data_IF_032931805973
#
_entry.id   IF_032931805973
#
_cell.length_a   1.000
_cell.length_b   1.000
_cell.length_c   1.000
_cell.angle_alpha   90.00
_cell.angle_beta   90.00
_cell.angle_gamma   90.00
#
_symmetry.space_group_name_H-M   'P 1'
#
loop_
_entity.id
_entity.type
_entity.pdbx_description
1 polymer ?
#
# COMPACT_ATOMS: atom_id res chain seq x y z
N UNK A 1 0.24 22.92 -13.01
CA UNK A 1 -1.19 21.97 -12.29
C UNK A 1 -1.34 21.01 -11.97
N UNK A 2 -1.49 20.34 -10.86
CA UNK A 2 -2.07 18.86 -10.71
C UNK A 2 -3.19 18.52 -11.27
N UNK A 3 -3.04 16.95 -11.69
CA UNK A 3 -4.46 17.17 -12.30
C UNK A 3 -5.72 16.92 -10.81
N UNK A 4 -6.56 17.84 -11.07
CA UNK A 4 -7.54 17.24 -9.44
C UNK A 4 -8.43 15.96 -9.68
N UNK A 5 -8.81 15.62 -11.07
CA UNK A 5 -9.25 14.12 -11.41
C UNK A 5 -8.63 13.42 -12.83
N UNK A 6 -8.45 12.48 -11.61
CA UNK A 6 -7.52 10.93 -11.62
C UNK A 6 -8.72 9.77 -12.80
N UNK A 7 -8.01 9.32 -13.77
CA UNK A 7 -9.05 7.71 -13.89
C UNK A 7 -8.06 6.65 -13.10
N UNK A 8 -9.03 5.74 -13.98
CA UNK A 8 -8.55 4.77 -12.65
C UNK A 8 -7.32 4.18 -12.72
N UNK A 9 -6.27 4.24 -14.16
CA UNK A 9 -4.80 3.85 -14.15
C UNK A 9 -3.90 5.09 -13.27
N UNK A 10 -4.04 6.38 -13.48
CA UNK A 10 -3.98 7.43 -13.07
C UNK A 10 -4.00 7.21 -11.05
N UNK A 11 -4.84 6.29 -10.91
CA UNK A 11 -5.74 6.76 -9.06
C UNK A 11 -4.66 5.23 -8.61
N UNK A 12 -4.43 4.36 -9.32
CA UNK A 12 -3.89 3.07 -9.15
C UNK A 12 -2.56 3.13 -9.38
N UNK A 13 -1.75 4.00 -10.40
CA UNK A 13 -0.49 4.14 -9.54
C UNK A 13 -0.20 5.22 -8.26
N UNK A 14 -0.84 5.59 -8.03
CA UNK A 14 -1.31 6.80 -7.07
C UNK A 14 -0.78 6.14 -5.66
N UNK A 15 -2.18 5.31 -5.65
CA UNK A 15 -2.09 4.59 -4.26
C UNK A 15 -2.33 3.58 -4.18
N UNK A 16 -0.93 2.53 -5.14
CA UNK A 16 -0.68 1.65 -5.27
C UNK A 16 -1.21 -0.22 -5.19
N UNK A 17 -2.84 0.97 -5.85
CA UNK A 17 -4.10 -0.36 -5.70
C UNK A 17 -4.71 -0.60 -7.19
N UNK A 18 -4.85 -1.87 -7.31
CA UNK A 18 -5.51 -1.78 -8.75
C UNK A 18 -6.35 -1.46 -8.98
N UNK A 19 -7.34 -1.14 -10.47
CA UNK A 19 -7.99 -0.27 -11.06
C UNK A 19 -9.56 -1.31 -10.53
N UNK A 20 -9.41 -2.46 -10.23
CA UNK A 20 -10.12 -3.31 -10.10
C UNK A 20 -10.62 -3.18 -8.30
N UNK A 21 -9.53 -2.83 -7.75
CA UNK A 21 -9.81 -2.89 -6.08
C UNK A 21 -10.60 -1.95 -5.71
N UNK A 22 -9.90 -0.73 -6.57
CA UNK A 22 -10.75 0.95 -7.02
C UNK A 22 -12.33 0.75 -6.82
N UNK A 23 -12.68 0.12 -7.79
CA UNK A 23 -13.76 0.13 -8.16
C UNK A 23 -14.74 -1.08 -7.23
N UNK A 24 -14.34 -1.71 -6.34
CA UNK A 24 -14.31 -2.55 -5.35
C UNK A 24 -14.75 -1.33 -4.35
N UNK A 25 -14.10 -0.39 -3.81
CA UNK A 25 -13.98 0.45 -2.95
C UNK A 25 -15.44 1.59 -2.96
N UNK A 26 -15.71 1.46 -4.38
CA UNK A 26 -16.84 2.29 -4.99
C UNK A 26 -17.72 1.44 -4.68
N UNK A 27 -18.09 0.37 -4.48
CA UNK A 27 -19.27 -0.27 -4.49
C UNK A 27 -19.36 -1.17 -3.08
N UNK A 28 -17.94 -1.03 -2.32
CA UNK A 28 -18.15 -1.94 -1.01
C UNK A 28 -17.65 -0.85 0.15
N UNK A 29 -18.04 -0.47 0.98
CA UNK A 29 -17.36 -0.40 2.28
C UNK A 29 -16.30 -1.69 2.72
N UNK A 30 -15.08 -1.48 3.21
CA UNK A 30 -14.04 -1.97 3.76
C UNK A 30 -13.94 -2.21 4.93
N UNK A 31 -14.46 -1.07 5.95
CA UNK A 31 -14.48 -1.04 6.95
C UNK A 31 -15.51 -1.60 7.35
N UNK A 32 -15.76 -2.66 8.52
CA UNK A 32 -17.60 -3.37 8.91
C UNK A 32 -17.83 -2.27 9.41
N UNK A 33 -17.70 -1.76 10.02
CA UNK A 33 -18.70 -0.61 11.06
C UNK A 33 -18.89 0.98 10.39
N UNK A 34 -18.11 0.93 9.02
CA UNK A 34 -17.95 2.12 8.34
C UNK A 34 -19.14 1.79 6.89
N UNK A 35 -20.01 2.96 6.73
CA UNK A 35 -20.90 3.36 4.91
C UNK A 35 -19.57 3.47 4.51
N UNK A 36 -18.20 4.26 4.67
CA UNK A 36 -18.05 4.92 4.09
C UNK A 36 -17.16 4.08 2.42
N UNK A 37 -17.55 4.63 1.42
CA UNK A 37 -17.21 4.31 -0.06
C UNK A 37 -16.26 5.09 -0.44
N UNK A 38 -15.33 4.42 -1.48
CA UNK A 38 -14.66 5.61 -2.57
C UNK A 38 -15.61 6.10 -3.23
N UNK A 39 -15.35 7.23 -3.34
CA UNK A 39 -16.51 8.39 -4.22
C UNK A 39 -16.06 8.53 -5.79
N UNK A 40 -16.56 8.07 -6.73
CA UNK A 40 -15.94 8.10 -7.88
C UNK A 40 -16.75 8.77 -9.06
N UNK A 41 -16.54 9.74 -10.21
CA UNK A 41 -17.40 10.07 -11.18
C UNK A 41 -17.28 8.33 -12.18
N UNK A 42 -18.51 8.09 -11.98
CA UNK A 42 -18.74 7.32 -13.81
C UNK A 42 -18.93 7.67 -15.01
N UNK A 43 -18.11 7.74 -16.27
CA UNK A 43 -18.31 8.15 -17.68
C UNK A 43 -18.29 7.06 -18.73
N UNK A 44 -18.88 6.86 -19.27
CA UNK A 44 -18.59 6.03 -20.26
C UNK A 44 -18.19 4.85 -20.16
N UNK A 45 -18.15 4.00 -19.02
CA UNK A 45 -18.05 2.82 -18.13
C UNK A 45 -16.64 2.84 -17.62
N UNK A 46 -15.95 4.16 -17.70
CA UNK A 46 -14.60 4.16 -16.71
C UNK A 46 -14.28 5.01 -15.75
N UNK A 47 -14.08 5.28 -14.97
CA UNK A 47 -13.98 5.53 -13.38
C UNK A 47 -13.11 6.47 -13.34
N UNK A 48 -13.76 7.97 -12.68
CA UNK A 48 -12.69 8.87 -12.70
C UNK A 48 -12.52 9.42 -10.58
N UNK A 49 -11.54 9.75 -10.56
CA UNK A 49 -11.61 10.14 -9.41
C UNK A 49 -10.87 11.55 -8.91
N UNK A 50 -11.47 12.23 -7.52
CA UNK A 50 -10.77 13.17 -7.15
C UNK A 50 -9.52 12.92 -6.23
N UNK A 51 -8.93 13.78 -6.74
CA UNK A 51 -7.78 13.36 -5.88
C UNK A 51 -7.46 13.34 -4.35
N UNK A 52 -8.17 14.42 -4.10
CA UNK A 52 -8.17 14.38 -2.22
C UNK A 52 -8.78 13.66 -1.69
N UNK A 53 -10.05 13.22 -2.23
CA UNK A 53 -10.71 12.02 -1.96
C UNK A 53 -10.10 10.70 -2.03
N UNK A 54 -9.67 10.44 -2.46
CA UNK A 54 -8.47 9.18 -3.34
C UNK A 54 -7.86 9.10 -2.05
N UNK A 55 -6.77 10.17 -1.88
CA UNK A 55 -5.82 10.21 -0.61
C UNK A 55 -6.40 9.92 0.46
N UNK A 56 -7.05 10.77 0.67
CA UNK A 56 -8.43 10.96 1.91
C UNK A 56 -8.46 9.40 2.22
N UNK A 57 -8.88 8.93 1.13
CA UNK A 57 -9.61 7.70 1.81
C UNK A 57 -8.44 6.36 1.57
N UNK A 58 -7.24 6.62 1.01
CA UNK A 58 -6.38 5.80 1.46
C UNK A 58 -6.04 5.89 2.68
N UNK A 59 -5.70 6.83 3.06
CA UNK A 59 -5.04 7.31 4.82
C UNK A 59 -6.14 6.90 5.70
N UNK A 60 -7.67 6.74 5.40
CA UNK A 60 -8.59 6.34 6.24
C UNK A 60 -8.50 4.84 6.45
N UNK A 61 -8.34 4.19 5.08
CA UNK A 61 -7.81 2.70 5.11
C UNK A 61 -6.94 2.36 6.24
N UNK A 62 -6.00 3.02 6.05
CA UNK A 62 -4.59 2.77 7.08
C UNK A 62 -4.90 2.85 8.91
N UNK A 63 -5.60 3.44 8.80
CA UNK A 63 -6.26 4.16 10.15
C UNK A 63 -6.60 2.54 10.81
N UNK A 64 -6.42 2.70 12.28
CA UNK A 64 -6.70 0.90 12.97
C UNK A 64 -8.92 0.85 12.55
N UNK A 65 -8.91 -0.31 12.37
CA UNK A 65 -10.03 -0.78 11.66
C UNK A 65 -10.85 -1.74 13.41
N UNK A 66 -11.58 -1.03 12.95
CA UNK A 66 -13.09 -1.47 14.22
C UNK A 66 -12.43 -3.01 14.78
N UNK A 67 -13.35 -3.68 15.91
CA UNK A 67 -12.69 -5.01 15.89
C UNK A 67 -13.83 -5.58 17.02
N UNK A 68 -14.88 -6.74 16.83
CA UNK A 68 -15.58 -6.93 17.55
C UNK A 68 -14.72 -7.98 18.54
N UNK A 69 -15.31 -7.29 20.24
CA UNK A 69 -14.71 -8.45 21.32
C UNK A 69 -13.41 -8.29 21.47
N UNK A 70 -12.26 -7.70 21.26
CA UNK A 70 -11.12 -8.11 20.75
C UNK A 70 -10.31 -8.89 19.78
N UNK A 71 -10.90 -9.11 18.92
CA UNK A 71 -10.80 -9.92 17.76
C UNK A 71 -10.45 -9.15 16.61
N UNK A 72 -9.53 -9.95 15.91
CA UNK A 72 -9.08 -9.42 14.70
C UNK A 72 -9.72 -9.13 13.35
N UNK A 73 -9.68 -7.84 12.91
CA UNK A 73 -10.93 -7.65 11.69
C UNK A 73 -10.52 -8.33 10.53
N UNK A 74 -11.96 -9.43 10.03
CA UNK A 74 -11.60 -9.89 9.03
C UNK A 74 -11.05 -9.21 7.60
N UNK A 75 -9.74 -9.42 7.02
CA UNK A 75 -9.88 -8.90 5.68
C UNK A 75 -10.65 -9.14 4.55
N UNK A 76 -11.36 -8.26 4.07
CA UNK A 76 -12.65 -8.06 3.26
C UNK A 76 -12.13 -8.82 1.96
N UNK A 77 -13.47 -9.51 1.31
CA UNK A 77 -13.20 -9.91 -0.54
C UNK A 77 -12.10 -9.15 -1.25
N UNK A 78 -12.37 -8.40 -1.66
CA UNK A 78 -11.90 -7.18 -2.23
C UNK A 78 -10.25 -7.24 -2.05
N UNK A 79 -10.44 -7.30 -0.77
CA UNK A 79 -8.63 -6.93 -0.48
C UNK A 79 -7.37 -8.09 -0.20
N UNK A 80 -8.54 -9.44 -0.18
CA UNK A 80 -8.00 -10.44 -0.10
C UNK A 80 -7.19 -10.69 -1.88
N UNK A 81 -8.59 -10.48 -2.72
CA UNK A 81 -8.31 -10.60 -4.49
C UNK A 81 -6.92 -10.32 -4.69
N UNK A 82 -6.88 -8.55 -4.22
CA UNK A 82 -5.80 -8.09 -4.52
C UNK A 82 -4.59 -8.53 -4.41
N UNK A 83 -4.13 -8.72 -2.98
CA UNK A 83 -3.10 -9.10 -2.37
C UNK A 83 -2.68 -10.62 -3.10
N UNK A 84 -4.07 -11.70 -3.52
CA UNK A 84 -3.49 -12.60 -4.38
C UNK A 84 -2.85 -12.66 -5.50
N UNK A 85 -3.84 -11.50 -6.16
CA UNK A 85 -3.57 -10.85 -7.70
C UNK A 85 -1.65 -10.29 -7.63
N UNK A 86 -1.75 -9.95 -6.65
CA UNK A 86 -0.20 -9.07 -6.54
C UNK A 86 0.81 -10.45 -6.34
N UNK A 87 0.19 -11.31 -6.06
CA UNK A 87 1.50 -12.46 -5.53
C UNK A 87 1.38 -13.30 -7.02
N UNK A 88 0.37 -13.42 -7.56
CA UNK A 88 -0.11 -14.12 -9.20
C UNK A 88 -0.82 -15.44 -8.66
N UNK A 89 -1.68 -15.14 -7.46
CA UNK A 89 -1.76 -16.09 -7.14
C UNK A 89 -1.62 -17.22 -6.55
N UNK A 90 -0.31 -17.12 -6.19
CA UNK A 90 0.75 -18.52 -5.62
C UNK A 90 1.76 -17.42 -4.49
N UNK A 91 1.82 -17.89 -3.25
CA UNK A 91 2.92 -17.68 -2.32
C UNK A 91 3.93 -16.49 -2.96
N UNK A 92 4.06 -15.43 -2.35
CA UNK A 92 4.41 -14.65 -2.88
C UNK A 92 6.06 -14.82 -2.97
N UNK A 93 6.84 -15.25 -1.74
CA UNK A 93 8.07 -16.13 -1.54
C UNK A 93 8.40 -16.96 -2.69
N UNK A 94 7.86 -18.45 -2.48
CA UNK A 94 8.45 -19.24 -3.32
C UNK A 94 7.90 -19.42 -4.48
N UNK A 95 6.79 -18.77 -4.87
CA UNK A 95 5.89 -18.99 -6.25
C UNK A 95 5.26 -20.09 -6.60
N UNK A 96 4.89 -20.60 -5.72
CA UNK A 96 4.00 -21.95 -5.26
C UNK A 96 2.96 -22.33 -4.03
N UNK A 97 2.50 -23.54 -4.38
CA UNK A 97 2.17 -23.84 -3.36
C UNK A 97 0.07 -22.82 -3.06
N UNK A 98 -0.19 -22.20 -4.06
CA UNK A 98 -1.13 -21.43 -4.08
C UNK A 98 -2.53 -21.95 -3.81
N UNK A 99 -2.95 -23.49 -3.05
CA UNK A 99 -4.44 -23.81 -2.40
C UNK A 99 -3.54 -23.49 -1.33
N UNK A 100 -2.29 -23.66 -0.64
CA UNK A 100 -2.35 -23.24 1.01
C UNK A 100 -2.05 -21.55 1.64
N UNK A 101 -1.97 -21.00 0.30
CA UNK A 101 -1.99 -19.49 0.51
C UNK A 101 -3.40 -18.59 1.58
N UNK A 102 -2.79 -17.70 2.27
CA UNK A 102 -3.30 -16.93 2.94
C UNK A 102 -2.72 -15.32 3.40
N UNK A 103 -3.40 -14.50 3.86
CA UNK A 103 -3.02 -13.43 4.16
C UNK A 103 -2.62 -13.25 5.44
N UNK A 104 -1.04 -12.23 5.52
CA UNK A 104 0.00 -12.45 6.38
C UNK A 104 0.28 -10.67 6.65
N UNK A 105 -0.05 -10.51 7.80
CA UNK A 105 0.22 -9.15 8.45
C UNK A 105 1.52 -8.75 8.89
N UNK A 106 2.36 -7.44 7.91
CA UNK A 106 3.67 -7.07 7.94
C UNK A 106 3.79 -6.71 9.12
N UNK A 107 2.79 -5.54 9.36
CA UNK A 107 2.70 -4.76 10.76
C UNK A 107 1.55 -6.04 11.70
N UNK A 108 1.96 -6.40 12.91
CA UNK A 108 1.49 -7.55 13.41
C UNK A 108 -0.27 -6.17 13.70
N UNK A 109 -1.26 -7.48 13.10
CA UNK A 109 -3.05 -6.98 13.66
C UNK A 109 -2.93 -6.89 15.14
N UNK A 110 -2.36 -7.09 15.95
CA UNK A 110 -2.95 -7.21 16.98
C UNK A 110 -2.58 -5.85 17.84
N UNK A 111 -1.57 -5.29 17.35
CA UNK A 111 -1.01 -3.78 17.47
C UNK A 111 -1.94 -2.85 16.20
N UNK A 112 -1.89 -2.87 15.27
CA UNK A 112 -1.91 -2.68 14.39
C UNK A 112 -3.55 -2.60 14.15
N UNK A 113 -4.13 -3.39 14.08
CA UNK A 113 -5.56 -3.89 13.61
C UNK A 113 -6.19 -3.04 12.15
N UNK A 114 -4.82 -2.80 10.73
CA UNK A 114 -5.09 -2.55 9.94
C UNK A 114 -4.92 -3.56 8.57
N UNK A 115 -5.73 -3.87 7.92
CA UNK A 115 -5.88 -4.33 7.08
C UNK A 115 -5.81 -3.51 5.52
N UNK A 116 -5.01 -2.79 5.58
CA UNK A 116 -4.53 -2.16 4.30
C UNK A 116 -3.79 -2.91 3.80
N UNK A 117 -3.97 -2.59 1.80
CA UNK A 117 -3.36 -4.07 0.90
C UNK A 117 -1.87 -4.29 1.22
N UNK A 118 -1.15 -2.60 1.54
CA UNK A 118 0.53 -2.42 2.03
C UNK A 118 0.72 -2.75 3.27
N UNK A 119 -0.09 -3.18 4.29
CA UNK A 119 -0.19 -3.86 5.48
C UNK A 119 0.20 -5.74 5.36
N UNK A 120 -0.22 -6.74 3.62
CA UNK A 120 -0.74 -7.13 4.01
C UNK A 120 0.16 -8.37 2.83
N UNK A 121 0.90 -9.46 3.12
CA UNK A 121 1.40 -10.26 2.11
C UNK A 121 0.56 -12.02 1.96
N UNK A 122 0.89 -12.34 0.96
CA UNK A 122 0.19 -13.44 0.33
C UNK A 122 0.76 -14.48 0.74
N UNK A 123 0.94 -15.69 0.74
CA UNK A 123 1.94 -16.46 1.73
C UNK A 123 1.28 -17.84 1.72
N UNK A 124 1.86 -18.86 1.52
CA UNK A 124 1.50 -20.28 1.35
C UNK A 124 1.75 -20.57 3.16
N UNK A 125 0.92 -21.79 3.78
CA UNK A 125 0.95 -22.07 5.05
C UNK A 125 2.89 -22.61 5.72
N UNK A 126 3.39 -23.40 4.63
CA UNK A 126 5.02 -23.40 5.07
C UNK A 126 5.72 -21.55 5.28
N UNK A 127 5.59 -20.93 4.12
CA UNK A 127 6.08 -19.89 4.68
C UNK A 127 5.52 -18.36 5.10
N UNK A 128 3.91 -18.80 5.80
CA UNK A 128 3.52 -17.88 7.06
C UNK A 128 3.79 -18.65 8.20
N UNK A 129 3.65 -19.73 8.32
CA UNK A 129 4.39 -20.34 9.72
C UNK A 129 5.96 -20.05 9.82
N UNK A 130 6.91 -19.53 8.92
CA UNK A 130 8.01 -19.11 9.11
C UNK A 130 8.41 -17.77 9.34
N UNK A 131 7.05 -17.26 8.76
CA UNK A 131 7.13 -15.62 9.18
C UNK A 131 6.30 -15.37 10.31
N UNK A 132 5.29 -16.04 10.51
CA UNK A 132 5.16 -16.28 12.14
C UNK A 132 5.82 -16.17 13.43
N UNK A 133 6.87 -17.13 12.89
CA UNK A 133 8.00 -17.74 13.60
C UNK A 133 9.04 -16.75 13.34
N UNK A 134 9.31 -16.41 12.96
CA UNK A 134 10.46 -15.04 12.84
C UNK A 134 11.55 -15.41 12.03
N UNK A 135 11.22 -16.35 10.97
CA UNK A 135 12.38 -16.75 10.24
C UNK A 135 12.84 -16.32 9.15
N UNK A 136 11.35 -15.34 8.46
CA UNK A 136 11.43 -14.05 7.52
C UNK A 136 10.61 -12.83 7.81
N UNK A 137 10.05 -13.16 9.00
CA UNK A 137 8.79 -12.06 9.80
C UNK A 137 9.41 -11.08 10.96
N UNK A 138 8.65 -10.29 11.78
CA UNK A 138 8.73 -9.22 12.50
C UNK A 138 9.95 -9.32 13.55
N UNK A 139 11.38 -9.54 13.28
CA UNK A 139 12.48 -8.73 14.09
C UNK A 139 12.94 -7.84 13.16
N UNK A 140 13.46 -6.63 13.82
CA UNK A 140 13.67 -5.54 13.01
C UNK A 140 15.05 -5.86 12.14
N UNK A 141 15.85 -7.36 12.08
CA UNK A 141 16.74 -7.23 11.33
C UNK A 141 16.04 -8.33 10.18
N UNK A 142 15.13 -8.46 9.94
CA UNK A 142 14.28 -9.09 8.88
C UNK A 142 13.20 -8.86 8.35
N UNK A 143 12.93 -7.52 9.20
CA UNK A 143 11.16 -7.14 8.56
C UNK A 143 11.61 -5.82 7.31
N UNK A 144 13.10 -5.52 7.39
CA UNK A 144 13.32 -4.89 6.02
C UNK A 144 13.35 -5.49 4.56
N UNK A 145 13.30 -6.89 4.73
CA UNK A 145 13.36 -7.61 3.74
C UNK A 145 11.84 -7.70 3.02
N UNK A 146 10.71 -8.12 3.78
CA UNK A 146 9.69 -8.57 3.47
C UNK A 146 8.81 -7.39 3.07
N UNK A 147 8.89 -5.98 3.49
CA UNK A 147 8.71 -5.29 3.11
C UNK A 147 9.55 -4.38 1.65
N UNK A 148 10.37 -4.90 1.75
CA UNK A 148 11.37 -4.29 0.36
C UNK A 148 10.99 -5.12 -0.63
N UNK A 149 10.46 -6.69 -0.22
CA UNK A 149 9.98 -7.76 -1.40
C UNK A 149 8.27 -6.88 -1.76
N UNK A 150 7.80 -7.00 -0.95
CA UNK A 150 6.30 -6.17 -1.17
C UNK A 150 6.18 -4.99 -2.42
N UNK A 151 7.47 -4.49 -1.90
CA UNK A 151 7.67 -3.08 -2.64
C UNK A 151 7.85 -3.61 -4.07
N UNK A 152 8.36 -4.73 -4.23
CA UNK A 152 8.88 -5.36 -5.75
C UNK A 152 7.57 -5.79 -6.64
N UNK A 153 6.87 -6.22 -5.76
CA UNK A 153 5.98 -6.64 -6.21
C UNK A 153 4.39 -5.73 -6.81
N UNK A 154 4.26 -4.70 -5.83
CA UNK A 154 3.96 -3.46 -6.19
C UNK A 154 4.44 -2.47 -7.29
N UNK A 155 5.79 -2.06 -7.30
CA UNK A 155 6.33 -1.62 -8.76
C UNK A 155 5.85 -2.31 -10.15
N UNK A 156 5.85 -3.36 -10.50
CA UNK A 156 5.14 -3.59 -11.60
C UNK A 156 3.96 -3.28 -11.93
N UNK A 157 3.64 -3.56 -11.03
CA UNK A 157 2.01 -3.08 -11.57
C UNK A 157 1.38 -1.55 -11.58
N UNK A 158 2.04 -1.21 -10.64
CA UNK A 158 2.72 0.79 -10.77
C UNK A 158 2.91 0.66 -12.46
N UNK A 159 3.86 0.60 -12.79
CA UNK A 159 4.80 0.96 -14.01
C UNK A 159 3.68 0.71 -15.04
N UNK A 160 2.72 -0.67 -15.01
CA UNK A 160 1.76 -1.16 -15.82
C UNK A 160 0.73 -0.54 -15.68
N UNK A 161 0.29 -0.09 -15.04
CA UNK A 161 -0.90 1.32 -14.35
C UNK A 161 -0.45 2.58 -15.19
N UNK A 162 0.74 2.97 -14.78
CA UNK A 162 1.21 3.84 -15.67
C UNK A 162 1.47 4.42 -17.36
N UNK A 163 1.75 3.14 -17.87
CA UNK A 163 1.71 2.60 -19.39
C UNK A 163 -0.02 2.70 -19.90
N UNK A 164 -1.00 2.14 -19.01
CA UNK A 164 -1.86 2.17 -19.15
C UNK A 164 -2.59 3.67 -18.80
N UNK A 165 -2.47 4.62 -18.25
CA UNK A 165 -2.96 5.78 -18.11
C UNK A 165 -2.64 6.52 -18.95
N UNK A 166 -1.55 6.08 -20.34
CA UNK A 166 -1.01 7.22 -20.85
C UNK A 166 0.04 8.09 -19.98
N UNK A 167 0.17 7.94 -18.53
CA UNK A 167 1.11 8.61 -17.70
C UNK A 167 2.37 8.67 -18.00
N UNK A 168 3.02 9.74 -17.65
CA UNK A 168 4.45 9.69 -18.08
C UNK A 168 5.43 9.14 -17.05
N UNK A 169 6.38 8.47 -17.20
CA UNK A 169 7.17 8.12 -15.93
C UNK A 169 7.65 6.58 -15.75
N UNK A 170 6.22 5.55 -16.81
CA UNK A 170 6.73 4.13 -16.63
C UNK A 170 7.69 3.53 -16.99
N UNK A 171 8.73 4.60 -18.08
CA UNK A 171 10.35 3.35 -18.24
C UNK A 171 11.30 4.24 -17.00
N UNK A 172 10.87 5.40 -16.07
CA UNK A 172 11.50 5.70 -15.10
C UNK A 172 11.27 4.72 -14.20
N UNK A 173 9.96 4.00 -13.42
CA UNK A 173 9.24 3.16 -12.95
C UNK A 173 9.86 1.91 -12.80
N UNK A 174 9.66 1.19 -14.01
CA UNK A 174 10.41 0.42 -14.46
C UNK A 174 12.12 -0.23 -14.08
N UNK A 175 12.74 0.93 -14.60
CA UNK A 175 13.98 1.18 -14.04
C UNK A 175 14.52 1.28 -12.96
N UNK A 176 13.72 1.30 -11.89
CA UNK A 176 13.80 1.77 -10.28
C UNK A 176 13.52 0.18 -10.05
N UNK A 177 12.58 -0.13 -10.36
CA UNK A 177 12.23 -1.86 -10.05
C UNK A 177 13.37 -2.99 -10.33
N UNK A 178 14.36 -2.65 -11.52
CA UNK A 178 15.88 -2.92 -11.70
C UNK A 178 16.77 -2.42 -10.71
N UNK A 179 16.45 -0.97 -10.43
CA UNK A 179 17.72 -0.97 -9.01
C UNK A 179 16.91 -1.52 -7.68
N UNK A 180 15.99 -1.61 -7.26
CA UNK A 180 15.83 -2.24 -6.20
C UNK A 180 16.18 -3.31 -6.02
N UNK A 181 16.03 -4.70 -7.38
CA UNK A 181 16.11 -6.16 -7.05
C UNK A 181 17.65 -6.22 -7.99
N UNK A 182 18.63 -5.56 -8.06
CA UNK A 182 19.92 -5.07 -7.95
C UNK A 182 20.56 -5.12 -6.60
N UNK A 183 20.20 -4.37 -5.56
CA UNK A 183 20.33 -4.41 -4.30
C UNK A 183 19.99 -5.15 -3.61
N UNK A 184 18.37 -5.58 -4.20
CA UNK A 184 18.23 -6.90 -2.92
C UNK A 184 18.64 -8.39 -3.07
N UNK A 185 19.77 -8.07 -4.94
CA UNK A 185 19.87 -9.58 -4.64
C UNK A 185 21.37 -9.60 -4.09
N UNK A 186 21.98 -8.34 -3.58
CA UNK A 186 23.40 -8.39 -3.13
C UNK A 186 23.29 -8.50 -1.04
N UNK A 187 21.66 -7.83 -1.02
CA UNK A 187 21.56 -8.24 0.58
C UNK A 187 20.99 -9.46 0.87
N UNK A 188 20.73 -10.24 0.10
CA UNK A 188 19.61 -11.46 0.05
C UNK A 188 20.70 -12.48 1.13
N UNK A 189 20.38 -12.77 1.98
CA UNK A 189 20.92 -13.93 3.35
C UNK A 189 20.90 -15.18 2.45
N UNK A 190 19.93 -15.61 1.95
CA UNK A 190 19.68 -16.88 1.40
C UNK A 190 20.17 -17.55 0.21
N UNK A 191 20.58 -19.02 -0.22
CA UNK A 191 20.13 -19.15 -1.95
C UNK A 191 18.43 -18.90 -2.17
N UNK A 192 17.51 -19.14 -1.43
CA UNK A 192 16.07 -19.39 -1.94
C UNK A 192 15.76 -17.81 -2.43
N UNK A 193 16.02 -17.04 -1.65
CA UNK A 193 16.17 -15.18 -1.34
C UNK A 193 16.50 -15.16 -2.49
N UNK A 194 17.85 -15.13 -3.13
CA UNK A 194 18.31 -15.16 -4.70
C UNK A 194 18.00 -15.63 -5.39
N UNK A 195 17.42 -16.61 -5.54
CA UNK A 195 16.65 -17.50 -6.57
C UNK A 195 15.21 -16.85 -6.50
N UNK A 196 14.59 -16.56 -5.80
CA UNK A 196 13.24 -15.38 -6.22
C UNK A 196 13.55 -14.31 -6.25
N UNK A 197 14.39 -13.58 -5.64
CA UNK A 197 14.62 -12.48 -6.30
C UNK A 197 15.02 -12.33 -7.98
N UNK A 198 16.32 -12.94 -8.83
CA UNK A 198 16.83 -13.46 -9.97
C UNK A 198 15.47 -13.45 -10.74
N UNK A 199 14.20 -14.58 -10.51
CA UNK A 199 13.27 -14.96 -11.69
C UNK A 199 12.78 -13.94 -11.46
N UNK A 200 12.54 -12.93 -10.45
CA UNK A 200 11.74 -11.47 -10.77
C UNK A 200 12.21 -10.43 -11.35
N UNK A 201 13.79 -10.40 -11.12
CA UNK A 201 14.72 -9.41 -12.00
C UNK A 201 14.14 -9.84 -13.66
N UNK A 202 14.39 -11.36 -14.01
CA UNK A 202 14.42 -11.44 -15.28
C UNK A 202 13.27 -11.13 -16.10
N UNK A 203 12.08 -10.91 -15.34
CA UNK A 203 10.69 -10.46 -15.55
C UNK A 203 10.42 -9.24 -16.02
N UNK A 204 10.95 -8.23 -15.09
CA UNK A 204 11.16 -7.09 -14.90
C UNK A 204 12.14 -6.19 -16.37
N UNK A 205 13.22 -7.31 -16.56
CA UNK A 205 14.47 -6.50 -17.53
C UNK A 205 13.82 -7.21 -18.94
N UNK A 206 12.76 -7.87 -19.52
CA UNK A 206 12.10 -8.12 -20.44
C UNK A 206 11.28 -7.33 -20.64
N UNK A 207 10.34 -6.68 -19.53
CA UNK A 207 9.66 -5.83 -19.56
C UNK A 207 10.03 -4.34 -20.51
N UNK A 208 11.14 -3.50 -19.61
CA UNK A 208 11.70 -2.25 -20.37
C UNK A 208 11.97 -1.86 -21.11
N UNK A 209 12.06 -2.75 -22.73
CA UNK A 209 11.81 -2.62 -23.70
C UNK A 209 10.29 -2.04 -23.99
N UNK A 210 9.25 -2.54 -23.26
CA UNK A 210 7.70 -2.24 -23.57
C UNK A 210 7.44 -0.98 -23.43
N UNK A 211 8.02 -0.60 -22.48
CA UNK A 211 7.85 0.26 -21.21
C UNK A 211 8.31 1.73 -22.33
N UNK A 212 8.87 1.89 -22.96
CA UNK A 212 9.18 3.28 -23.85
C UNK A 212 8.33 4.28 -23.72
N UNK A 213 8.50 5.26 -23.85
CA UNK A 213 7.50 6.49 -24.35
C UNK A 213 7.22 6.66 -25.08
N UNK A 214 5.99 6.42 -26.03
CA UNK A 214 5.46 6.47 -27.43
C UNK A 214 5.31 8.18 -28.13
N UNK A 215 4.80 8.46 -26.82
CA UNK A 215 4.18 9.64 -27.12
C UNK A 215 5.65 11.36 -27.33
N UNK A 216 5.06 12.35 -27.93
CA UNK A 216 6.39 13.39 -27.75
C UNK A 216 5.62 14.50 -26.88
N UNK A 217 4.47 14.68 -26.01
CA UNK A 217 3.79 14.57 -24.75
C UNK A 217 4.68 14.20 -23.22
N UNK A 218 5.00 13.04 -23.32
CA UNK A 218 5.88 12.57 -22.34
C UNK A 218 7.06 13.66 -22.21
N UNK A 219 7.02 14.33 -20.90
CA UNK A 219 8.47 15.01 -20.55
C UNK A 219 9.34 14.25 -20.71
N UNK A 220 9.50 12.60 -20.36
CA UNK A 220 10.59 12.00 -20.34
C UNK A 220 10.89 11.86 -21.96
N UNK A 221 10.13 12.02 -23.03
CA UNK A 221 10.38 11.80 -24.15
C UNK A 221 11.83 11.81 -24.66
N UNK A 222 11.64 13.30 -24.61
CA UNK A 222 13.43 13.75 -24.98
C UNK A 222 14.07 13.00 -24.43
N UNK A 223 14.55 12.89 -23.41
CA UNK A 223 15.62 12.23 -22.77
C UNK A 223 15.67 10.98 -23.11
N UNK A 224 14.48 9.78 -23.68
CA UNK A 224 14.64 8.68 -24.18
C UNK A 224 14.99 8.66 -25.53
N UNK A 225 14.68 9.32 -26.51
CA UNK A 225 15.24 9.57 -27.68
C UNK A 225 16.67 9.81 -27.61
N UNK A 226 17.15 11.12 -27.11
CA UNK A 226 18.71 11.16 -26.80
C UNK A 226 19.27 9.56 -26.61
N UNK A 227 18.68 9.01 -25.21
CA UNK A 227 19.55 7.93 -24.89
C UNK A 227 19.23 6.24 -25.50
N UNK A 228 18.54 6.84 -26.65
CA UNK A 228 17.93 5.24 -27.52
C UNK A 228 18.78 4.56 -28.04
N UNK A 229 20.50 4.80 -28.02
CA UNK A 229 21.51 3.48 -27.92
C UNK A 229 21.48 2.39 -26.78
N UNK A 230 21.35 3.62 -25.85
CA UNK A 230 22.01 3.20 -24.30
C UNK A 230 20.51 1.99 -24.55
N UNK A 231 19.25 2.21 -24.49
CA UNK A 231 18.24 1.37 -24.30
C UNK A 231 17.95 0.32 -25.16
N UNK A 232 18.48 0.15 -26.39
CA UNK A 232 19.33 -0.67 -26.86
C UNK A 232 19.46 -1.20 -26.63
N UNK A 233 20.77 -1.19 -25.87
CA UNK A 233 21.98 -2.24 -25.70
C UNK A 233 21.18 -2.62 -24.34
N UNK A 234 20.59 -1.85 -23.71
CA UNK A 234 19.65 -2.91 -22.15
C UNK A 234 18.45 -3.80 -22.28
N UNK A 235 18.15 -3.62 -23.55
CA UNK A 235 17.14 -4.22 -24.57
C UNK A 235 17.98 -5.95 -24.39
N UNK A 236 18.94 -5.56 -25.28
CA UNK A 236 19.53 -6.60 -25.97
C UNK A 236 20.27 -7.77 -25.04
N UNK A 237 20.45 -6.86 -24.11
CA UNK A 237 21.32 -7.37 -22.27
C UNK A 237 20.17 -8.00 -21.59
N UNK A 238 19.27 -7.83 -21.44
CA UNK A 238 18.13 -8.77 -21.09
C UNK A 238 17.82 -10.07 -21.96
N UNK A 239 18.14 -10.29 -23.14
CA UNK A 239 17.68 -11.79 -23.91
C UNK A 239 18.73 -12.26 -24.08
N UNK A 240 20.18 -11.70 -23.70
CA UNK A 240 21.73 -13.11 -23.90
C UNK A 240 21.50 -13.57 -22.54
N UNK A 241 22.25 -14.62 -22.31
CA UNK A 241 22.49 -15.71 -21.09
C UNK A 241 23.78 -14.71 -20.23
N UNK A 242 23.90 -13.74 -20.25
CA UNK A 242 24.19 -12.77 -19.46
C UNK A 242 24.40 -12.88 -18.45
N UNK A 243 25.76 -12.50 -17.06
CA UNK A 243 25.13 -12.36 -15.60
C UNK A 243 24.12 -11.45 -15.53
N UNK A 244 23.16 -11.72 -14.78
CA UNK A 244 22.07 -11.34 -14.45
C UNK A 244 22.24 -9.69 -13.69
N UNK A 245 23.53 -10.73 -12.68
CA UNK A 245 24.04 -8.77 -11.65
C UNK A 245 24.22 -7.68 -13.02
N UNK A 246 25.35 -8.09 -13.82
CA UNK A 246 25.66 -6.75 -14.86
C UNK A 246 24.39 -6.13 -15.36
N UNK A 247 24.14 -6.80 -16.30
CA UNK A 247 22.22 -6.53 -16.46
C UNK A 247 21.70 -5.37 -15.80
N UNK A 248 21.36 -5.67 -14.53
CA UNK A 248 20.88 -4.93 -13.23
C UNK A 248 22.06 -3.59 -13.24
N UNK A 249 22.71 -3.88 -12.97
CA UNK A 249 24.20 -2.96 -12.41
C UNK A 249 23.76 -2.08 -14.11
N UNK A 250 23.91 -2.28 -15.05
CA UNK A 250 23.94 -1.39 -16.49
C UNK A 250 22.02 -0.61 -16.80
N UNK A 251 21.27 -1.04 -15.85
CA UNK A 251 20.19 -0.83 -15.61
C UNK A 251 19.99 0.36 -14.86
N UNK A 252 20.59 0.28 -14.06
CA UNK A 252 21.12 1.75 -13.02
C UNK A 252 21.65 2.55 -13.38
N UNK A 253 22.88 2.37 -14.08
CA UNK A 253 22.87 3.69 -14.51
C UNK A 253 22.23 4.24 -15.54
N UNK A 254 21.75 3.33 -16.73
CA UNK A 254 20.92 4.42 -17.38
C UNK A 254 19.48 4.66 -17.02
N UNK A 255 18.75 4.36 -15.58
CA UNK A 255 18.06 4.89 -14.23
C UNK A 255 18.88 6.29 -14.75
N UNK A 256 20.07 6.56 -13.73
CA UNK A 256 20.63 7.34 -13.62
C UNK A 256 20.53 8.93 -14.94
N UNK A 257 21.09 8.35 -15.49
CA UNK A 257 21.23 9.29 -16.77
C UNK A 257 19.56 9.84 -17.32
N UNK A 258 19.11 8.93 -17.10
CA UNK A 258 17.88 9.05 -17.95
C UNK A 258 16.66 10.18 -16.88
N UNK A 259 16.79 9.30 -15.38
CA UNK A 259 16.54 10.86 -14.49
C UNK A 259 17.10 12.09 -14.58
N UNK A 260 18.49 12.67 -14.50
CA UNK A 260 19.08 13.85 -14.75
C UNK A 260 18.92 14.32 -15.81
N UNK A 261 18.48 13.54 -17.12
CA UNK A 261 17.92 13.90 -18.26
C UNK A 261 16.37 14.53 -18.69
N UNK A 262 15.70 13.65 -17.68
CA UNK A 262 14.05 14.01 -17.59
C UNK A 262 13.96 15.12 -16.48
N UNK A 263 14.56 15.54 -16.08
CA UNK A 263 14.46 16.23 -14.56
C UNK A 263 13.66 16.03 -13.54
N UNK A 264 14.01 14.52 -13.23
CA UNK A 264 13.94 13.61 -11.92
C UNK A 264 14.37 14.27 -11.04
N UNK A 265 13.92 14.75 -9.50
CA UNK A 265 14.49 15.21 -8.28
C UNK A 265 14.23 14.28 -7.17
N UNK A 266 14.80 14.22 -6.21
CA UNK A 266 14.69 13.76 -5.32
C UNK A 266 13.10 14.15 -4.64
N UNK A 267 12.58 12.54 -4.05
CA UNK A 267 11.05 13.21 -3.49
C UNK A 267 11.47 13.93 -2.24
N UNK A 268 10.97 15.38 -1.94
CA UNK A 268 10.85 15.87 -0.46
C UNK A 268 10.77 15.38 0.44
N UNK A 269 10.23 14.25 0.40
CA UNK A 269 9.09 13.90 1.91
C UNK A 269 10.42 12.53 2.38
N UNK A 270 11.44 11.78 1.33
CA UNK A 270 12.09 10.96 1.91
C UNK A 270 13.21 11.46 1.67
N UNK A 271 13.51 12.12 1.22
CA UNK A 271 14.77 13.14 0.63
C UNK A 271 15.88 12.18 0.03
N UNK A 272 15.06 11.11 -0.97
CA UNK A 272 15.88 10.27 -2.13
C UNK A 272 15.76 8.81 -1.26
N UNK A 273 15.23 9.13 -0.04
CA UNK A 273 15.55 7.62 0.63
C UNK A 273 14.87 6.29 0.09
N UNK A 274 13.55 6.58 -0.61
CA UNK A 274 12.48 5.96 -0.97
C UNK A 274 11.69 5.05 0.24
N UNK A 275 11.82 5.64 1.14
CA UNK A 275 10.91 5.16 2.68
C UNK A 275 10.96 6.12 3.67
N UNK A 276 9.66 6.02 4.12
CA UNK A 276 9.30 6.99 5.30
C UNK A 276 8.53 6.41 5.92
N UNK A 277 9.13 6.15 7.44
CA UNK A 277 8.99 5.75 8.67
C UNK A 277 8.79 4.05 8.18
N UNK A 278 9.82 3.68 7.61
CA UNK A 278 10.21 1.70 7.59
C UNK A 278 9.09 1.57 6.79
N UNK A 279 8.27 2.14 5.47
CA UNK A 279 7.31 1.70 5.29
C UNK A 279 8.35 2.69 3.64
N UNK A 280 7.53 2.11 2.31
CA UNK A 280 7.57 2.79 1.27
C UNK A 280 7.00 4.40 1.21
N UNK A 281 7.54 5.34 0.53
CA UNK A 281 7.70 6.69 0.65
C UNK A 281 6.50 6.84 0.02
N UNK A 282 5.17 7.38 0.78
CA UNK A 282 3.39 7.46 0.32
C UNK A 282 3.70 8.52 -0.48
N UNK A 283 4.62 9.94 -0.62
CA UNK A 283 4.61 10.60 -2.09
C UNK A 283 4.85 9.80 -3.26
N UNK A 284 6.47 9.08 -3.04
CA UNK A 284 6.59 8.52 -4.51
C UNK A 284 6.71 7.31 -4.49
N UNK A 285 5.80 6.32 -3.84
CA UNK A 285 5.53 4.86 -3.74
C UNK A 285 6.84 4.45 -3.70
N UNK A 286 7.63 4.66 -3.22
CA UNK A 286 8.86 4.00 -2.97
C UNK A 286 9.82 4.41 -3.95
N UNK A 287 9.84 5.00 -4.93
CA UNK A 287 10.53 5.77 -6.16
C UNK A 287 11.50 6.43 -5.77
N UNK A 288 12.09 6.68 -4.52
CA UNK A 288 12.66 7.53 -3.97
C UNK A 288 12.97 9.15 -4.59
N UNK A 289 12.60 9.56 -6.37
CA UNK A 289 12.67 10.44 -7.19
C UNK A 289 11.13 10.49 -7.72
N UNK A 290 10.80 11.96 -7.79
CA UNK A 290 9.74 12.21 -9.01
C UNK A 290 9.98 13.52 -9.70
N UNK A 291 9.33 14.00 -10.78
CA UNK A 291 9.30 14.82 -11.72
C UNK A 291 9.33 16.32 -10.45
N UNK A 292 9.85 17.19 -11.39
CA UNK A 292 9.67 18.54 -10.72
C UNK A 292 7.93 18.73 -10.16
N UNK A 293 7.35 18.84 -11.19
CA UNK A 293 5.91 19.32 -11.06
C UNK A 293 5.27 18.44 -9.62
N UNK A 294 5.39 17.07 -9.62
CA UNK A 294 4.99 16.17 -8.71
C UNK A 294 5.63 16.80 -7.25
N UNK A 295 6.71 16.60 -7.40
CA UNK A 295 7.26 17.47 -6.04
C UNK A 295 6.95 18.48 -5.79
N UNK A 296 7.19 19.32 -6.40
CA UNK A 296 6.23 20.72 -6.40
C UNK A 296 5.09 20.85 -5.48
N UNK A 297 3.94 19.65 -6.07
CA UNK A 297 2.89 19.67 -5.71
C UNK A 297 2.48 18.64 -4.08
N UNK A 298 3.68 18.38 -3.34
CA UNK A 298 3.39 17.15 -2.47
C UNK A 298 3.48 18.46 -0.93
N UNK A 299 2.45 18.48 -0.51
CA UNK A 299 1.94 19.09 1.06
C UNK A 299 2.76 18.60 2.28
N UNK A 300 3.93 18.80 2.50
CA UNK A 300 4.75 18.08 3.34
C UNK A 300 3.87 18.24 5.02
N UNK A 301 2.68 19.61 5.03
CA UNK A 301 1.99 19.65 6.41
C UNK A 301 1.33 18.51 7.21
N UNK A 302 1.07 17.49 5.94
CA UNK A 302 0.10 16.37 5.94
C UNK A 302 1.22 15.59 6.67
N UNK A 303 2.51 15.64 6.90
CA UNK A 303 3.03 14.28 7.55
C UNK A 303 3.43 14.85 9.20
N UNK A 304 3.19 16.60 9.07
CA UNK A 304 3.94 16.94 10.86
C UNK A 304 2.87 16.15 11.87
N UNK A 305 3.71 15.54 12.89
CA UNK A 305 2.95 15.17 14.04
C UNK A 305 2.16 16.07 14.76
N UNK A 306 1.08 15.81 14.68
CA UNK A 306 -0.04 16.48 15.92
C UNK A 306 -0.51 15.51 17.28
N UNK A 307 -0.99 16.63 18.45
CA UNK A 307 -1.46 15.54 18.84
C UNK A 307 -3.10 15.00 18.32
N UNK A 308 -2.97 13.38 18.95
CA UNK A 308 -4.11 12.62 18.66
C UNK A 308 -5.42 13.42 18.95
N UNK A 309 -6.19 13.34 18.12
CA UNK A 309 -7.31 13.94 18.30
C UNK A 309 -8.62 13.26 19.51
N UNK A 310 -7.85 12.04 19.69
CA UNK A 310 -9.09 11.05 20.28
C UNK A 310 -8.76 11.37 21.87
N UNK A 311 -6.97 11.23 22.23
CA UNK A 311 -6.73 11.13 23.78
C UNK A 311 -6.26 12.69 23.89
N UNK A 312 -6.10 13.75 23.20
CA UNK A 312 -5.22 15.11 23.24
C UNK A 312 -3.86 14.77 23.87
N UNK A 313 -3.04 13.89 22.94
CA UNK A 313 -1.78 13.38 23.62
C UNK A 313 -1.62 13.10 24.64
N UNK A 314 -2.59 12.68 25.48
CA UNK A 314 -2.58 11.60 26.75
C UNK A 314 -2.16 10.43 26.65
N UNK A 315 -1.61 9.58 25.88
CA UNK A 315 -1.55 8.57 25.41
C UNK A 315 -2.78 7.68 25.58
N UNK A 316 -3.52 7.90 26.25
CA UNK A 316 -4.88 6.81 27.11
C UNK A 316 -6.09 7.13 26.63
N UNK A 317 -7.11 6.83 26.25
CA UNK A 317 -8.47 6.46 26.31
C UNK A 317 -9.28 5.56 27.51
N UNK A 318 -10.12 6.05 28.09
CA UNK A 318 -10.83 5.18 28.74
C UNK A 318 -9.98 4.59 30.26
N UNK A 319 -8.48 4.88 30.22
CA UNK A 319 -7.68 3.71 31.10
C UNK A 319 -6.90 3.37 30.38
N UNK A 320 -7.11 2.98 29.03
CA UNK A 320 -6.22 2.04 28.24
C UNK A 320 -5.49 2.65 27.35
N UNK A 321 -4.81 2.25 26.48
CA UNK A 321 -4.11 2.72 25.43
C UNK A 321 -4.66 3.55 24.68
N UNK A 322 -4.64 4.53 24.07
CA UNK A 322 -5.93 5.22 22.76
C UNK A 322 -5.88 4.19 21.69
N UNK A 323 -6.86 3.53 21.65
CA UNK A 323 -7.20 3.05 20.62
C UNK A 323 -6.83 3.73 19.30
N UNK A 324 -6.80 4.89 18.95
CA UNK A 324 -6.87 6.08 17.69
C UNK A 324 -5.30 6.25 17.21
N UNK A 325 -4.43 6.03 18.31
CA UNK A 325 -3.05 5.97 18.55
C UNK A 325 -2.29 5.10 18.60
N UNK A 326 -2.84 3.99 19.21
CA UNK A 326 -2.05 2.84 19.76
C UNK A 326 -1.09 3.12 21.21
N UNK A 327 -1.24 4.02 21.18
CA UNK A 327 -0.58 5.08 22.62
C UNK A 327 0.50 5.67 22.59
N UNK A 328 0.78 5.96 21.19
CA UNK A 328 1.39 7.20 21.06
C UNK A 328 1.39 8.29 21.52
N UNK A 329 0.02 8.56 21.34
CA UNK A 329 -0.10 10.65 21.60
C UNK A 329 -0.36 11.21 20.69
N UNK A 330 0.47 11.01 19.46
CA UNK A 330 0.43 12.07 18.68
C UNK A 330 0.31 10.93 17.31
N UNK A 331 0.14 11.61 16.23
CA UNK A 331 -0.12 11.26 14.64
C UNK A 331 0.21 11.78 13.66
N UNK A 332 0.13 11.49 12.17
CA UNK A 332 0.52 12.28 11.08
C UNK A 332 -0.89 12.77 11.28
N UNK A 333 -0.75 14.88 10.59
CA UNK A 333 -2.12 15.25 10.33
C UNK A 333 -2.69 14.72 9.21
N UNK A 334 -2.32 13.73 8.56
CA UNK A 334 -3.20 13.15 7.30
C UNK A 334 -4.30 11.92 7.76
N UNK A 335 -3.94 11.51 9.05
CA UNK A 335 -4.21 10.00 9.77
C UNK A 335 -4.94 11.12 10.75
N UNK A 336 -4.99 12.24 11.66
CA UNK A 336 -5.62 12.95 12.37
C UNK A 336 -7.14 13.85 11.60
N UNK A 337 -6.82 14.06 10.85
CA UNK A 337 -8.07 14.67 9.56
C UNK A 337 -8.86 13.75 8.44
N UNK A 338 -8.47 12.38 9.35
CA UNK A 338 -9.89 11.66 8.89
C UNK A 338 -10.11 10.56 10.05
N UNK A 339 -9.70 10.77 11.61
CA UNK A 339 -9.94 10.40 12.19
C UNK A 339 -11.60 10.97 13.00
N UNK A 340 -12.78 10.12 12.87
CA UNK A 340 -13.79 10.36 13.56
C UNK A 340 -13.86 9.86 14.91
N UNK A 341 -13.91 11.03 15.71
CA UNK A 341 -13.85 10.89 17.43
C UNK A 341 -15.08 10.16 18.23
N UNK A 342 -16.24 10.58 17.12
CA UNK A 342 -17.79 9.93 17.33
C UNK A 342 -17.84 8.59 18.04
N UNK A 343 -17.01 7.88 16.48
CA UNK A 343 -16.79 6.37 16.34
C UNK A 343 -16.86 5.51 17.95
N UNK A 344 -16.01 6.40 18.82
CA UNK A 344 -15.51 6.17 20.42
C UNK A 344 -16.75 6.94 21.16
N UNK A 345 -17.65 7.40 21.07
CA UNK A 345 -18.51 8.11 21.92
C UNK A 345 -19.51 6.64 22.53
N UNK A 346 -19.59 6.96 23.78
CA UNK A 346 -20.55 5.92 24.28
C UNK A 346 -21.92 6.14 24.08
N UNK A 347 -22.54 5.09 23.49
CA UNK A 347 -24.50 5.06 23.10
C UNK A 347 -25.00 3.81 23.92
N UNK A 348 -25.96 4.33 23.76
CA UNK A 348 -27.34 2.96 24.47
C UNK A 348 -27.38 1.94 23.74
N UNK A 349 -27.00 0.32 23.98
CA UNK A 349 -26.71 -0.73 23.44
C UNK A 349 -28.35 -1.06 22.64
N UNK A 350 -28.35 -0.98 21.16
CA UNK A 350 -29.44 -0.36 20.36
C UNK A 350 -30.67 -1.79 20.57
N UNK A 351 -30.21 -2.90 21.25
CA UNK A 351 -30.90 -4.56 21.33
C UNK A 351 -31.42 -4.45 22.80
N UNK A 352 -30.69 -4.09 24.11
CA UNK A 352 -31.50 -3.76 25.29
C UNK A 352 -31.77 -3.00 25.82
N UNK A 353 -31.63 -1.37 24.88
CA UNK A 353 -31.73 -0.15 24.88
C UNK A 353 -31.69 0.70 26.47
N UNK A 354 -30.05 -0.02 26.44
CA UNK A 354 -29.35 0.47 28.00
C UNK A 354 -29.70 -0.40 29.19
N UNK A 355 -30.24 -0.92 28.80
CA UNK A 355 -30.87 -2.42 30.26
C UNK A 355 -29.68 -3.01 30.33
N UNK A 356 -28.70 -3.54 29.63
CA UNK A 356 -27.96 -4.33 29.68
C UNK A 356 -28.37 -6.32 29.79
N UNK A 357 -29.61 -6.11 30.06
CA UNK A 357 -30.48 -7.40 29.70
C UNK A 357 -31.06 -7.57 28.43
N UNK A 358 -31.37 -8.83 28.32
CA UNK A 358 -32.54 -8.96 27.15
C UNK A 358 -33.25 -9.85 27.17
N UNK A 359 -34.44 -10.47 27.60
CA UNK A 359 -35.15 -11.34 28.19
C UNK A 359 -34.66 -12.31 29.28
N UNK A 360 -34.23 -11.35 30.18
CA UNK A 360 -33.82 -11.81 31.59
C UNK A 360 -32.16 -12.82 31.27
N UNK A 361 -31.84 -12.53 30.36
CA UNK A 361 -30.33 -13.08 30.00
C UNK A 361 -29.29 -11.82 29.90
N UNK A 362 -27.65 -12.01 30.06
CA UNK A 362 -27.32 -10.84 30.00
C UNK A 362 -26.97 -10.59 28.05
N UNK A 363 -27.40 -9.18 27.94
CA UNK A 363 -27.05 -8.58 26.73
C UNK A 363 -26.03 -9.34 26.14
N UNK A 364 -25.59 -9.54 25.08
CA UNK A 364 -24.88 -10.23 24.85
C UNK A 364 -23.79 -9.17 23.40
N UNK A 365 -24.83 -8.62 22.64
CA UNK A 365 -24.33 -7.89 21.91
C UNK A 365 -23.44 -6.12 22.76
N UNK A 366 -23.83 -5.95 24.02
CA UNK A 366 -22.76 -5.25 24.97
C UNK A 366 -22.35 -5.68 26.38
N UNK A 367 -21.90 -7.04 26.21
CA UNK A 367 -21.75 -7.33 27.21
C UNK A 367 -22.54 -7.83 28.49
N UNK A 368 -23.59 -7.08 28.80
CA UNK A 368 -24.20 -6.70 30.14
C UNK A 368 -23.75 -5.10 30.46
N UNK A 369 -23.18 -4.62 29.88
CA UNK A 369 -23.07 -2.86 30.26
C UNK A 369 -23.90 -2.12 29.41
N UNK A 370 -24.78 -2.58 29.20
CA UNK A 370 -25.92 -1.63 28.69
C UNK A 370 -25.82 -0.82 27.46
N UNK A 371 -24.32 -0.37 27.32
CA UNK A 371 -23.35 0.82 26.58
C UNK A 371 -22.59 0.03 25.72
N UNK A 372 -22.49 0.96 24.86
CA UNK A 372 -21.26 0.24 23.64
C UNK A 372 -21.02 1.72 23.21
N UNK A 373 -19.58 1.64 22.35
CA UNK A 373 -19.06 2.42 21.21
C UNK A 373 -19.89 2.59 20.09
N UNK A 374 -19.64 3.89 19.43
CA UNK A 374 -20.71 3.89 18.52
C UNK A 374 -20.81 2.90 17.05
N UNK A 375 -19.40 3.23 17.18
CA UNK A 375 -19.11 2.54 15.98
C UNK A 375 -19.87 0.71 16.41
N UNK A 376 -19.44 0.00 17.37
CA UNK A 376 -20.04 -0.58 17.64
C UNK A 376 -21.63 -1.17 17.43
N UNK A 377 -21.90 -0.05 18.10
CA UNK A 377 -23.94 0.50 17.79
C UNK A 377 -24.43 -0.31 16.98
N UNK A 378 -23.34 0.74 15.59
CA UNK A 378 -24.25 0.97 14.39
C UNK A 378 -23.87 -0.30 13.56
N UNK A 379 -23.64 -1.41 13.64
CA UNK A 379 -23.28 -2.71 13.20
C UNK A 379 -24.41 -3.79 13.81
N UNK A 380 -25.22 -3.07 14.77
CA UNK A 380 -26.42 -4.27 15.33
C UNK A 380 -27.40 -4.04 14.40
N UNK A 381 -27.79 -4.58 13.08
CA UNK A 381 -28.93 -5.15 12.87
C UNK A 381 -30.30 -5.25 13.89
N UNK A 382 -31.01 -4.45 14.29
CA UNK A 382 -31.81 -4.75 15.68
C UNK A 382 -33.04 -5.83 14.64
N UNK A 383 -33.26 -5.87 13.64
CA UNK A 383 -34.18 -6.81 12.84
C UNK A 383 -33.87 -8.19 12.66
N UNK A 384 -33.19 -8.71 12.94
CA UNK A 384 -32.43 -9.99 13.21
C UNK A 384 -32.30 -10.41 14.07
#
# INVERSE_FOLDING_TARGET
>A
MAIDELNEFQAASLVGMSPTLLKWFVSYAPKHASNRKLKARKYKKRYFFDRAELEGFNDWLSLPWPSKNGDRPPVPSGIKSEIQEEAHGECAICHGNANSCEAAHIDPVASSKNNHPDNLIWLCANHHTKFDKHGYGPKAENAAFVKSFKHVLTYYRRAVWELQAEVTGSLFTILKACESLNLQIGAASSAEERASIKKLATKVLVAVPTMAPTSKQDPGYAAFEAMKPKFKALAGSSTETKDLQTTLTFAVEVKEEYAQRAGYVDCPLCEGRGHYRQMDCPECGGEAELTKAQAASIDLSRYALVDCPLCDGSRHFRGDDCPACGGDGEMEQRYADQLDTRDWEEVDCPVCEGTGSLHGYTCHPCGGDGRMDRQDADRIDVRD
#
